data_IF_651295368018
#
_entry.id   IF_651295368018
#
_cell.length_a   1.000
_cell.length_b   1.000
_cell.length_c   1.000
_cell.angle_alpha   90.00
_cell.angle_beta   90.00
_cell.angle_gamma   90.00
#
_symmetry.space_group_name_H-M   'P 1'
#
loop_
_entity.id
_entity.type
_entity.pdbx_description
1 polymer ?
#
# COMPACT_ATOMS: atom_id res chain seq x y z
N UNK A 1 8.25 -0.75 -31.01
CA UNK A 1 8.23 -2.27 -30.56
C UNK A 1 9.03 -2.62 -29.36
N UNK A 2 7.94 -3.21 -28.54
CA UNK A 2 7.87 -3.89 -27.80
C UNK A 2 9.82 -5.10 -27.71
N UNK A 3 10.43 -4.79 -27.14
CA UNK A 3 11.62 -5.53 -27.21
C UNK A 3 11.47 -7.10 -26.70
N UNK A 4 10.94 -7.83 -27.34
CA UNK A 4 10.88 -9.62 -26.90
C UNK A 4 11.93 -9.80 -25.95
N UNK A 5 11.42 -10.04 -24.68
CA UNK A 5 11.82 -10.72 -23.30
C UNK A 5 12.51 -11.75 -23.57
N UNK A 6 13.60 -12.25 -23.63
CA UNK A 6 14.04 -13.99 -23.41
C UNK A 6 13.64 -15.04 -22.11
N UNK A 7 13.37 -15.67 -22.31
CA UNK A 7 12.40 -16.78 -21.20
C UNK A 7 12.97 -16.85 -20.24
N UNK A 8 14.22 -16.84 -20.05
CA UNK A 8 14.97 -16.35 -18.61
C UNK A 8 14.63 -15.25 -18.05
N UNK A 9 14.54 -14.24 -18.47
CA UNK A 9 14.08 -12.56 -18.21
C UNK A 9 12.24 -13.47 -18.08
N UNK A 10 11.16 -13.62 -18.38
CA UNK A 10 9.99 -13.66 -18.27
C UNK A 10 9.75 -14.51 -16.64
N UNK A 11 10.46 -15.74 -17.19
CA UNK A 11 10.98 -16.81 -16.05
C UNK A 11 11.40 -15.92 -14.37
N UNK A 12 12.60 -14.53 -14.54
CA UNK A 12 12.34 -14.26 -13.42
C UNK A 12 11.93 -12.75 -12.55
N UNK A 13 11.29 -12.69 -13.42
CA UNK A 13 9.71 -11.96 -13.49
C UNK A 13 8.60 -12.29 -12.89
N UNK A 14 8.23 -13.64 -13.25
CA UNK A 14 6.92 -14.17 -12.66
C UNK A 14 7.59 -14.47 -11.22
N UNK A 15 8.85 -15.43 -11.09
CA UNK A 15 9.00 -15.53 -9.85
C UNK A 15 9.51 -14.36 -8.60
N UNK A 16 9.79 -13.16 -8.96
CA UNK A 16 9.74 -12.09 -8.56
C UNK A 16 8.56 -11.48 -7.73
N UNK A 17 7.47 -11.92 -8.92
CA UNK A 17 5.95 -11.60 -8.31
C UNK A 17 5.53 -12.18 -7.37
N UNK A 18 5.94 -13.95 -7.49
CA UNK A 18 5.24 -14.54 -7.37
C UNK A 18 5.79 -14.98 -5.59
N UNK A 19 7.44 -14.75 -5.61
CA UNK A 19 7.59 -14.07 -4.45
C UNK A 19 6.95 -13.11 -3.45
N UNK A 20 6.54 -12.20 -4.08
CA UNK A 20 5.86 -10.84 -3.25
C UNK A 20 4.42 -11.57 -2.81
N UNK A 21 3.91 -12.07 -3.75
CA UNK A 21 2.15 -12.66 -3.52
C UNK A 21 2.34 -13.88 -2.50
N UNK A 22 3.50 -15.09 -2.59
CA UNK A 22 3.47 -15.77 -1.32
C UNK A 22 3.94 -15.19 -0.29
N UNK A 23 5.08 -13.94 0.00
CA UNK A 23 5.07 -13.30 0.92
C UNK A 23 4.12 -12.48 1.99
N UNK A 24 3.15 -12.10 0.84
CA UNK A 24 1.90 -11.62 1.54
C UNK A 24 1.01 -12.14 2.12
N UNK A 25 0.84 -12.93 1.54
CA UNK A 25 -0.08 -14.59 1.98
C UNK A 25 0.44 -15.19 3.00
N UNK A 26 1.91 -16.01 2.55
CA UNK A 26 1.59 -17.14 3.73
C UNK A 26 2.90 -16.67 4.68
N UNK A 27 3.83 -15.74 4.20
CA UNK A 27 5.34 -15.36 5.48
C UNK A 27 4.35 -15.26 6.67
N UNK A 28 3.94 -14.26 6.75
CA UNK A 28 3.20 -14.24 8.23
C UNK A 28 3.10 -15.72 9.35
N UNK A 29 1.81 -15.99 8.56
CA UNK A 29 1.71 -17.56 9.16
C UNK A 29 2.80 -18.18 9.23
N UNK A 30 3.57 -18.58 8.09
CA UNK A 30 4.70 -19.17 8.26
C UNK A 30 5.52 -18.75 9.25
N UNK A 31 5.89 -17.74 9.70
CA UNK A 31 6.70 -17.24 10.51
C UNK A 31 6.21 -17.79 12.29
N UNK A 32 5.01 -17.43 12.39
CA UNK A 32 3.97 -17.89 13.39
C UNK A 32 4.22 -19.24 13.71
N UNK A 33 3.74 -20.17 12.90
CA UNK A 33 4.35 -21.82 12.70
C UNK A 33 5.51 -22.28 13.17
N UNK A 34 6.31 -21.22 12.44
CA UNK A 34 8.01 -22.21 12.74
C UNK A 34 8.24 -21.59 14.25
N UNK A 35 7.53 -20.47 15.14
CA UNK A 35 7.94 -19.75 16.20
C UNK A 35 7.15 -20.37 17.19
N UNK A 36 6.17 -20.91 16.70
CA UNK A 36 5.28 -22.17 17.89
C UNK A 36 5.91 -23.63 17.37
N UNK A 37 6.36 -23.82 16.61
CA UNK A 37 7.10 -25.24 16.63
C UNK A 37 8.23 -25.05 17.06
N UNK A 38 8.82 -24.28 17.10
CA UNK A 38 10.40 -24.09 17.61
C UNK A 38 10.50 -24.16 19.05
N UNK A 39 9.06 -23.32 19.74
CA UNK A 39 8.75 -23.45 21.15
C UNK A 39 8.77 -25.10 21.55
N UNK A 40 8.29 -26.23 20.69
CA UNK A 40 8.58 -27.37 21.05
C UNK A 40 9.77 -28.37 20.80
N UNK A 41 10.65 -27.51 20.42
CA UNK A 41 11.68 -28.42 20.21
C UNK A 41 13.22 -27.79 21.36
N UNK A 42 14.15 -28.56 21.17
CA UNK A 42 16.08 -28.14 21.66
C UNK A 42 15.95 -26.98 21.71
N UNK A 43 15.31 -26.17 20.43
CA UNK A 43 15.45 -24.75 20.03
C UNK A 43 14.57 -23.74 20.51
N UNK A 44 13.88 -24.20 21.76
CA UNK A 44 13.07 -23.40 22.34
C UNK A 44 13.63 -21.97 23.06
N UNK A 45 14.83 -21.51 23.02
CA UNK A 45 15.87 -21.04 23.84
C UNK A 45 15.49 -19.35 22.96
N UNK A 46 15.64 -19.86 21.45
CA UNK A 46 15.95 -18.37 20.12
C UNK A 46 14.40 -18.10 19.78
N UNK A 47 12.86 -18.23 19.86
CA UNK A 47 11.57 -17.93 20.66
C UNK A 47 11.77 -17.08 21.26
N UNK A 48 12.10 -17.63 22.64
CA UNK A 48 11.81 -16.97 23.78
C UNK A 48 12.86 -15.92 24.20
N UNK A 49 14.20 -15.94 23.79
CA UNK A 49 14.67 -14.16 23.74
C UNK A 49 14.15 -13.78 22.59
N UNK A 50 14.21 -14.01 21.54
CA UNK A 50 13.18 -13.18 20.41
C UNK A 50 11.95 -12.53 21.02
N UNK A 51 10.97 -13.22 22.44
CA UNK A 51 9.58 -12.54 22.44
C UNK A 51 10.17 -11.72 23.68
N UNK A 52 11.18 -12.02 24.78
CA UNK A 52 11.60 -10.90 25.11
C UNK A 52 12.31 -9.83 24.91
N UNK A 53 12.93 -9.93 23.61
CA UNK A 53 13.20 -8.78 23.21
C UNK A 53 11.91 -7.70 22.32
N UNK A 54 11.28 -8.77 21.59
CA UNK A 54 10.23 -8.52 20.81
C UNK A 54 8.91 -7.34 22.49
N UNK A 55 8.79 -7.96 23.36
CA UNK A 55 8.34 -7.30 24.20
C UNK A 55 8.65 -5.66 24.29
N UNK A 56 10.20 -5.71 24.79
CA UNK A 56 11.27 -4.32 24.53
C UNK A 56 11.29 -3.81 23.46
N UNK A 57 11.17 -3.86 22.42
CA UNK A 57 10.62 -3.42 21.02
C UNK A 57 9.24 -3.12 20.66
N UNK A 58 8.07 -4.02 21.51
CA UNK A 58 7.00 -3.06 20.91
C UNK A 58 6.91 -2.30 19.97
N UNK A 59 7.47 -0.90 20.59
CA UNK A 59 6.68 0.29 19.67
C UNK A 59 7.56 0.78 18.83
N UNK A 60 8.68 0.05 18.26
CA UNK A 60 9.57 0.91 17.21
C UNK A 60 8.72 0.40 15.48
N UNK A 61 7.90 -0.27 15.44
CA UNK A 61 7.40 -0.19 14.14
C UNK A 61 6.67 0.98 14.15
N UNK A 62 5.83 2.08 15.02
CA UNK A 62 5.13 3.46 15.30
C UNK A 62 5.98 4.26 15.20
N UNK A 63 7.17 3.97 15.57
CA UNK A 63 8.24 4.99 15.73
C UNK A 63 9.63 5.35 14.81
N UNK A 64 9.63 4.93 13.34
CA UNK A 64 10.22 5.28 12.67
C UNK A 64 10.51 3.86 11.81
N UNK A 65 10.22 2.39 12.21
CA UNK A 65 10.66 1.11 12.15
C UNK A 65 12.41 1.14 11.75
N UNK A 66 12.71 -0.15 10.90
CA UNK A 66 13.82 -0.46 10.66
C UNK A 66 14.31 -0.38 9.23
N UNK A 67 13.59 0.75 8.72
CA UNK A 67 14.01 0.70 6.91
C UNK A 67 15.54 0.40 6.73
N UNK A 68 15.70 -0.27 5.68
CA UNK A 68 16.97 -0.58 4.89
C UNK A 68 17.33 -0.41 4.10
N UNK A 69 18.51 0.29 3.22
CA UNK A 69 18.42 0.43 1.73
C UNK A 69 18.84 -0.43 0.90
N UNK A 70 18.90 -1.97 1.95
CA UNK A 70 19.40 -3.60 1.10
C UNK A 70 18.42 -3.62 0.72
N UNK A 71 17.24 -3.92 1.88
CA UNK A 71 16.12 -4.84 1.27
C UNK A 71 15.46 -3.69 0.54
N UNK A 72 15.44 -2.42 0.18
CA UNK A 72 14.12 -1.78 -0.85
C UNK A 72 14.85 -2.33 -1.81
N UNK A 73 16.56 -2.06 -2.19
CA UNK A 73 17.08 -2.33 -3.29
C UNK A 73 17.49 -3.55 -4.02
N UNK A 74 16.63 -4.99 -2.95
CA UNK A 74 17.03 -5.89 -4.11
C UNK A 74 16.30 -6.00 -5.62
N UNK A 75 17.47 -7.20 -6.49
CA UNK A 75 16.86 -7.02 -7.48
C UNK A 75 15.55 -7.91 -7.88
N UNK A 76 15.24 -8.46 -7.37
CA UNK A 76 13.47 -8.82 -7.56
C UNK A 76 12.75 -7.95 -7.32
N UNK A 77 12.79 -6.60 -7.05
CA UNK A 77 11.77 -5.36 -7.35
C UNK A 77 12.34 -5.08 -8.57
N UNK A 78 13.21 -5.04 -9.00
CA UNK A 78 13.35 -4.58 -10.57
C UNK A 78 12.45 -5.33 -11.52
N UNK A 79 12.58 -6.69 -11.06
CA UNK A 79 11.93 -7.65 -12.22
C UNK A 79 10.45 -7.64 -11.50
N UNK A 80 10.21 -7.41 -10.67
CA UNK A 80 8.69 -6.94 -10.28
C UNK A 80 7.93 -5.81 -10.88
N UNK A 81 9.04 -4.94 -10.98
CA UNK A 81 8.47 -3.93 -11.89
C UNK A 81 8.52 -4.01 -13.19
N UNK A 82 9.22 -4.78 -14.06
CA UNK A 82 9.44 -5.24 -15.21
C UNK A 82 7.92 -5.92 -16.09
N UNK A 83 7.49 -6.88 -14.19
CA UNK A 83 6.72 -7.93 -14.95
C UNK A 83 4.92 -7.00 -14.94
N UNK A 84 4.92 -5.71 -14.12
CA UNK A 84 4.04 -4.85 -14.39
C UNK A 84 4.00 -3.78 -15.56
N UNK A 85 5.04 -3.42 -16.02
CA UNK A 85 5.66 -2.60 -16.91
C UNK A 85 5.05 -1.22 -15.38
N UNK A 86 5.76 -1.03 -14.44
CA UNK A 86 5.31 0.13 -13.20
C UNK A 86 5.92 1.05 -13.54
N UNK A 87 5.06 2.14 -14.23
CA UNK A 87 5.91 3.78 -14.05
C UNK A 87 5.26 4.69 -12.80
N UNK A 88 6.10 5.52 -12.47
CA UNK A 88 5.68 6.42 -11.33
C UNK A 88 6.17 8.17 -12.03
N UNK A 89 4.60 8.38 -12.23
CA UNK A 89 4.51 10.14 -12.84
C UNK A 89 4.33 11.00 -11.81
N UNK A 90 5.09 12.14 -12.06
CA UNK A 90 4.94 13.46 -11.08
C UNK A 90 4.32 14.63 -11.85
N UNK A 91 3.19 15.12 -11.38
CA UNK A 91 2.87 16.04 -11.68
C UNK A 91 3.08 17.22 -11.60
N UNK A 92 3.74 17.65 -9.76
CA UNK A 92 4.01 18.81 -9.22
C UNK A 92 5.86 18.59 -8.52
N UNK A 93 6.17 19.06 -8.08
CA UNK A 93 7.30 19.10 -6.91
C UNK A 93 6.64 18.90 -5.68
N UNK A 94 6.95 18.11 -4.59
CA UNK A 94 7.09 17.79 -3.03
C UNK A 94 8.21 18.82 -2.55
N UNK A 95 7.99 19.70 -1.74
CA UNK A 95 9.24 20.59 -1.04
C UNK A 95 9.70 19.45 0.01
N UNK A 96 10.62 19.21 0.25
CA UNK A 96 11.36 18.65 1.12
C UNK A 96 11.69 19.00 2.54
N UNK A 97 10.87 20.58 2.67
CA UNK A 97 10.65 21.45 3.58
C UNK A 97 9.19 21.16 4.28
N UNK A 98 8.50 20.45 3.73
CA UNK A 98 6.97 19.74 3.90
C UNK A 98 6.92 18.47 4.43
N UNK A 99 5.98 18.00 4.78
CA UNK A 99 5.70 17.34 5.60
C UNK A 99 4.36 16.51 4.34
N UNK A 100 3.74 15.35 3.70
CA UNK A 100 2.60 15.03 3.20
C UNK A 100 1.70 13.77 3.18
N UNK A 101 0.94 14.16 3.21
CA UNK A 101 0.02 13.02 3.43
C UNK A 101 -0.78 12.29 1.50
N UNK A 102 0.22 11.33 1.43
CA UNK A 102 -0.16 10.83 -0.01
C UNK A 102 -1.46 9.71 0.17
N UNK A 103 -2.46 10.13 -0.76
CA UNK A 103 -4.15 9.20 -0.47
C UNK A 103 -3.42 8.60 -1.70
N UNK A 104 -3.23 7.24 -1.44
CA UNK A 104 -3.08 6.13 -2.66
C UNK A 104 -4.29 5.53 -3.07
N UNK A 105 -4.74 5.12 -4.49
CA UNK A 105 -5.89 4.59 -5.10
C UNK A 105 -5.72 4.17 -6.36
N UNK A 106 -6.20 3.13 -6.79
CA UNK A 106 -7.17 2.23 -5.83
C UNK A 106 -6.01 1.51 -5.45
N UNK A 107 -6.56 0.71 -3.97
CA UNK A 107 -6.22 -0.46 -3.40
C UNK A 107 -5.61 -1.89 -4.26
N UNK A 108 -6.75 -1.91 -5.09
CA UNK A 108 -7.07 -3.06 -6.02
C UNK A 108 -6.57 -4.45 -4.80
N UNK A 109 -6.42 -5.48 -5.58
CA UNK A 109 -6.46 -6.38 -4.18
C UNK A 109 -5.27 -6.71 -3.56
N UNK A 110 -4.06 -6.22 -4.08
CA UNK A 110 -2.45 -5.96 -3.03
C UNK A 110 -1.23 -4.66 -3.23
N UNK A 111 -2.42 -3.93 -4.08
CA UNK A 111 -1.29 -2.39 -3.99
C UNK A 111 -0.10 -2.61 -4.36
N UNK A 112 0.23 -3.58 -5.94
CA UNK A 112 1.17 -3.47 -6.42
C UNK A 112 2.10 -2.25 -6.92
N UNK A 113 1.41 -1.17 -7.37
CA UNK A 113 1.60 0.28 -7.56
C UNK A 113 1.90 0.63 -6.56
N UNK A 114 1.51 0.82 -5.46
CA UNK A 114 1.88 1.46 -4.26
C UNK A 114 3.11 0.33 -3.34
N UNK A 115 3.00 -0.47 -3.72
CA UNK A 115 4.13 -1.63 -3.15
C UNK A 115 5.58 -0.83 -3.85
N UNK A 116 5.58 -0.89 -5.65
CA UNK A 116 6.48 -0.67 -6.25
C UNK A 116 7.02 0.43 -6.07
N UNK A 117 6.01 1.83 -5.90
CA UNK A 117 6.47 3.00 -6.05
C UNK A 117 6.74 3.51 -4.93
N UNK A 118 6.63 2.96 -3.63
CA UNK A 118 6.72 3.61 -2.24
C UNK A 118 7.25 3.23 -1.07
N UNK A 119 7.46 1.94 -1.52
CA UNK A 119 8.07 0.65 -0.54
C UNK A 119 9.87 0.74 -1.45
N UNK A 120 9.67 0.59 -2.40
CA UNK A 120 10.85 -0.28 -3.36
C UNK A 120 12.06 1.12 -3.85
N UNK A 121 12.84 0.96 -3.82
CA UNK A 121 13.51 1.50 -4.76
C UNK A 121 13.72 1.58 -6.54
N UNK A 122 12.57 0.18 -6.90
CA UNK A 122 12.98 0.00 -8.29
C UNK A 122 12.29 0.84 -9.09
N UNK A 123 11.25 2.15 -8.55
CA UNK A 123 10.45 2.71 -9.58
C UNK A 123 10.64 4.56 -9.20
N UNK A 124 12.55 4.49 -8.69
CA UNK A 124 13.06 5.92 -8.71
C UNK A 124 11.91 7.14 -7.86
N UNK A 125 11.74 6.73 -6.65
CA UNK A 125 10.95 7.93 -5.90
C UNK A 125 12.20 8.72 -5.36
N UNK A 126 12.92 8.75 -5.21
CA UNK A 126 13.92 9.45 -4.45
C UNK A 126 14.84 10.30 -5.03
N UNK A 127 14.41 9.43 -6.56
CA UNK A 127 15.35 10.52 -7.80
C UNK A 127 14.14 11.36 -8.30
N UNK A 128 12.65 11.08 -8.11
CA UNK A 128 11.40 11.90 -9.06
C UNK A 128 11.52 13.23 -7.87
N UNK A 129 11.28 12.56 -6.48
CA UNK A 129 11.13 13.75 -5.23
C UNK A 129 12.35 13.78 -4.51
N UNK A 130 13.15 14.46 -4.90
CA UNK A 130 15.05 14.50 -3.86
C UNK A 130 14.18 15.39 -2.62
N UNK A 131 14.78 14.37 -1.59
CA UNK A 131 14.86 14.98 -0.42
C UNK A 131 13.46 14.74 0.03
N UNK A 132 12.41 14.08 -0.48
CA UNK A 132 11.49 13.78 0.45
C UNK A 132 11.36 11.95 0.53
N UNK A 133 11.11 11.74 1.61
CA UNK A 133 11.01 9.65 2.05
C UNK A 133 9.44 9.49 2.31
N UNK A 134 9.29 8.53 1.14
CA UNK A 134 8.26 8.32 0.84
C UNK A 134 8.02 6.61 2.15
N UNK A 135 7.22 6.45 2.58
CA UNK A 135 6.96 5.20 3.81
C UNK A 135 5.41 5.03 3.66
N UNK A 136 5.38 4.01 3.19
CA UNK A 136 3.84 2.90 3.06
C UNK A 136 3.46 2.39 3.97
N UNK A 137 2.20 3.23 4.85
CA UNK A 137 1.50 2.56 6.24
C UNK A 137 0.83 1.15 5.50
N UNK A 138 0.72 0.58 6.13
CA UNK A 138 0.15 -0.67 5.87
C UNK A 138 -0.87 -1.41 7.03
N UNK A 139 -1.75 -2.19 7.16
CA UNK A 139 -2.43 -3.03 8.16
C UNK A 139 -1.52 -3.23 9.60
N UNK A 140 -2.04 -2.04 11.07
CA UNK A 140 -1.28 -2.41 11.96
C UNK A 140 -1.20 -3.64 12.75
N UNK A 141 -2.32 -4.81 12.47
CA UNK A 141 -2.16 -6.11 13.15
C UNK A 141 -0.31 -6.85 12.44
N UNK A 142 -0.36 -6.57 11.35
CA UNK A 142 0.43 -7.73 10.76
C UNK A 142 2.05 -7.13 11.36
N UNK A 143 2.24 -5.95 12.29
CA UNK A 143 3.61 -5.93 12.76
C UNK A 143 3.62 -6.47 13.79
N UNK A 144 2.61 -6.58 14.16
CA UNK A 144 2.52 -8.07 16.03
C UNK A 144 2.88 -9.19 15.30
N UNK A 145 3.23 -9.34 14.34
CA UNK A 145 3.43 -11.06 13.68
C UNK A 145 5.29 -11.40 14.08
N UNK A 146 5.53 -11.96 14.83
CA UNK A 146 6.86 -12.37 14.82
C UNK A 146 7.95 -12.75 13.73
N UNK A 147 8.74 -11.83 13.45
CA UNK A 147 9.69 -12.24 12.22
C UNK A 147 9.43 -11.26 11.29
N UNK A 148 8.20 -11.80 10.92
CA UNK A 148 7.45 -10.79 10.21
C UNK A 148 7.54 -9.18 9.93
N UNK A 149 7.28 -8.91 11.08
CA UNK A 149 7.40 -7.38 11.32
C UNK A 149 8.83 -7.14 11.05
N UNK A 150 9.71 -7.70 11.29
CA UNK A 150 11.03 -7.23 10.75
C UNK A 150 11.36 -7.21 9.25
N UNK A 151 10.74 -8.01 8.85
CA UNK A 151 10.59 -7.82 7.37
C UNK A 151 10.19 -6.88 6.86
N UNK A 152 8.78 -6.61 6.82
CA UNK A 152 7.85 -5.15 7.07
C UNK A 152 8.50 -3.95 7.27
N UNK A 153 9.48 -4.01 8.21
CA UNK A 153 10.26 -2.38 9.05
C UNK A 153 11.02 -2.63 8.05
N UNK A 154 12.18 -3.67 7.54
CA UNK A 154 13.23 -3.23 6.14
C UNK A 154 12.83 -2.89 5.22
N UNK A 155 11.66 -3.26 4.60
CA UNK A 155 11.42 -2.91 3.38
C UNK A 155 10.32 -1.41 3.62
N UNK A 156 10.86 -0.92 4.83
CA UNK A 156 10.33 0.79 4.88
C UNK A 156 8.88 0.97 5.42
N UNK A 157 8.08 -0.04 5.38
CA UNK A 157 6.95 0.02 5.66
C UNK A 157 6.28 0.19 7.21
N UNK A 158 5.81 1.20 7.59
CA UNK A 158 5.12 1.17 8.96
C UNK A 158 3.59 0.79 9.17
N UNK A 159 2.98 0.58 10.43
CA UNK A 159 1.60 0.59 10.68
C UNK A 159 1.07 1.85 10.19
N UNK A 160 -0.42 1.06 9.57
CA UNK A 160 -1.52 2.59 9.39
C UNK A 160 -2.02 2.93 11.12
N UNK A 161 -1.35 3.42 11.69
CA UNK A 161 -2.00 3.67 12.78
C UNK A 161 -1.68 5.28 13.24
N UNK A 162 -2.64 6.24 13.70
CA UNK A 162 -2.23 7.62 14.66
C UNK A 162 -0.97 7.60 15.14
N UNK A 163 -0.40 6.92 15.92
CA UNK A 163 0.78 6.77 16.32
C UNK A 163 1.73 6.32 15.38
N UNK A 164 1.38 6.20 14.55
CA UNK A 164 2.55 5.68 13.74
C UNK A 164 2.82 7.19 12.55
N UNK A 165 1.29 7.98 11.96
CA UNK A 165 1.68 8.95 11.27
C UNK A 165 2.16 10.39 12.66
N UNK A 166 1.57 10.19 13.69
CA UNK A 166 1.90 11.11 14.40
C UNK A 166 3.32 11.36 14.40
N UNK A 167 4.03 9.94 14.62
CA UNK A 167 5.62 10.35 14.92
C UNK A 167 6.21 10.81 13.64
N UNK A 168 5.73 10.11 12.33
CA UNK A 168 6.68 10.35 10.76
C UNK A 168 6.30 12.13 10.87
N UNK A 169 5.06 12.64 10.91
CA UNK A 169 4.85 13.47 10.71
C UNK A 169 5.14 15.11 11.80
N UNK A 170 5.42 14.72 13.00
CA UNK A 170 6.03 15.59 13.93
C UNK A 170 7.35 15.61 14.29
N UNK A 171 8.19 13.86 14.76
CA UNK A 171 9.09 13.74 15.04
C UNK A 171 10.05 13.37 13.93
N UNK A 172 9.62 13.30 12.79
CA UNK A 172 10.99 12.76 12.13
C UNK A 172 11.19 13.57 10.83
N UNK A 173 10.97 15.00 11.46
CA UNK A 173 11.65 16.32 10.64
C UNK A 173 10.65 16.31 9.48
N UNK A 174 11.16 17.42 8.36
CA UNK A 174 10.57 17.53 7.32
C UNK A 174 11.16 16.80 5.94
N UNK A 175 10.24 16.81 5.04
CA UNK A 175 10.38 15.50 3.93
C UNK A 175 9.47 14.61 3.86
N UNK A 176 8.83 14.09 5.02
CA UNK A 176 8.53 12.97 5.04
C UNK A 176 6.95 12.92 4.09
N UNK A 177 6.66 11.79 3.38
CA UNK A 177 5.69 11.44 2.55
C UNK A 177 4.80 10.21 3.03
N UNK A 178 4.46 10.38 3.75
CA UNK A 178 3.33 9.16 4.38
C UNK A 178 2.36 8.49 3.66
N UNK A 179 2.57 7.64 2.78
CA UNK A 179 1.43 7.07 1.87
C UNK A 179 0.51 6.23 2.67
N UNK A 180 -0.63 6.33 2.11
CA UNK A 180 -1.94 5.78 2.75
C UNK A 180 -3.05 4.96 1.75
N UNK A 181 -3.22 3.88 1.81
CA UNK A 181 -4.21 3.61 0.66
C UNK A 181 -5.69 3.07 1.51
N UNK A 182 -6.02 4.87 1.04
CA UNK A 182 -7.46 5.28 1.86
C UNK A 182 -8.31 4.34 2.11
N UNK A 183 -8.53 3.48 1.03
CA UNK A 183 -10.36 2.53 0.60
C UNK A 183 -9.84 1.06 1.65
N UNK A 184 -8.60 0.48 1.76
CA UNK A 184 -7.85 -0.12 2.46
C UNK A 184 -8.84 -1.50 1.90
N UNK A 185 -8.97 -2.43 2.77
CA UNK A 185 -9.80 -3.79 2.70
C UNK A 185 -11.36 -3.69 2.30
N UNK A 186 -12.09 -2.55 2.39
CA UNK A 186 -13.01 -2.07 1.67
C UNK A 186 -13.10 -2.18 0.54
N UNK A 187 -12.24 -1.67 -0.35
CA UNK A 187 -11.72 -0.53 -1.68
C UNK A 187 -11.34 -2.52 -2.43
N UNK A 188 -10.62 -2.98 -1.56
CA UNK A 188 -9.95 -5.00 -2.37
C UNK A 188 -11.46 -5.71 -2.83
N UNK A 189 -12.19 -5.31 -1.58
CA UNK A 189 -13.37 -5.99 -1.73
C UNK A 189 -14.55 -5.60 -3.07
N UNK A 190 -14.10 -4.41 -3.40
CA UNK A 190 -14.85 -4.07 -3.98
C UNK A 190 -14.01 -3.77 -5.73
N UNK A 191 -13.07 -4.28 -5.78
CA UNK A 191 -12.20 -4.00 -6.76
C UNK A 191 -12.64 -5.06 -7.94
N UNK A 192 -12.81 -4.67 -9.30
CA UNK A 192 -12.80 -5.06 -10.22
C UNK A 192 -12.48 -4.93 -11.48
N UNK A 193 -12.20 -5.95 -12.37
CA UNK A 193 -11.68 -5.12 -13.74
C UNK A 193 -12.54 -4.28 -14.29
N UNK A 194 -11.89 -3.67 -15.11
CA UNK A 194 -12.80 -2.32 -15.67
C UNK A 194 -13.64 -1.35 -15.07
N UNK A 195 -13.55 -1.72 -13.54
CA UNK A 195 -14.66 -0.63 -13.16
C UNK A 195 -13.12 -0.16 -12.15
N UNK A 196 -13.48 1.57 -12.54
CA UNK A 196 -12.42 2.63 -11.70
C UNK A 196 -13.84 2.73 -9.90
N UNK A 197 -13.47 2.00 -9.22
CA UNK A 197 -13.97 3.10 -7.60
C UNK A 197 -13.05 2.78 -7.14
N UNK A 198 -13.31 3.83 -6.20
CA UNK A 198 -12.85 3.80 -5.29
C UNK A 198 -13.44 4.54 -3.45
N UNK A 199 -12.95 4.05 -2.30
CA UNK A 199 -13.99 3.92 -0.69
C UNK A 199 -12.88 5.02 -0.47
N UNK A 200 -13.95 6.02 -0.60
CA UNK A 200 -13.19 7.43 -0.08
C UNK A 200 -14.28 8.43 0.66
N UNK A 201 -15.39 8.05 0.59
CA UNK A 201 -16.57 8.92 0.41
C UNK A 201 -16.52 9.89 2.25
N UNK A 202 -16.74 8.69 3.29
CA UNK A 202 -16.70 8.44 4.44
C UNK A 202 -15.23 8.69 5.61
N UNK A 203 -14.43 8.66 4.28
CA UNK A 203 -12.73 8.07 5.14
C UNK A 203 -12.17 9.43 5.35
N UNK A 204 -12.60 10.07 6.07
CA UNK A 204 -11.68 11.23 6.59
C UNK A 204 -10.68 11.91 7.39
N UNK A 205 -10.50 10.46 8.11
CA UNK A 205 -9.04 10.62 9.51
C UNK A 205 -7.98 10.89 9.00
N UNK A 206 -7.85 10.26 7.59
CA UNK A 206 -6.37 11.60 6.99
C UNK A 206 -6.43 12.57 7.12
N UNK A 207 -7.21 13.01 6.36
CA UNK A 207 -7.29 14.49 6.00
C UNK A 207 -7.34 15.53 7.89
N UNK A 208 -8.05 14.88 8.37
CA UNK A 208 -7.73 15.14 10.20
C UNK A 208 -6.57 15.69 10.55
N UNK A 209 -5.60 14.36 9.72
CA UNK A 209 -4.28 14.24 10.51
C UNK A 209 -3.38 14.89 10.23
N UNK A 210 -3.61 15.15 8.62
CA UNK A 210 -2.90 16.39 7.76
C UNK A 210 -3.22 17.64 8.37
N UNK A 211 -4.07 18.14 8.68
CA UNK A 211 -5.09 18.91 9.36
C UNK A 211 -3.84 19.24 10.83
N UNK A 212 -3.92 18.21 11.73
CA UNK A 212 -3.33 18.13 12.55
C UNK A 212 -2.26 18.81 12.73
N UNK A 213 -1.33 18.29 11.68
CA UNK A 213 0.41 18.20 11.75
C UNK A 213 0.57 19.24 10.61
N UNK A 214 -0.01 19.90 9.85
CA UNK A 214 0.12 21.15 8.67
C UNK A 214 0.77 19.98 7.48
N UNK A 215 0.49 18.81 7.21
CA UNK A 215 0.99 17.89 6.12
C UNK A 215 0.17 18.19 4.84
N UNK A 216 0.73 18.86 3.94
CA UNK A 216 0.09 19.05 2.58
C UNK A 216 -0.63 17.46 2.26
N UNK A 217 -1.80 17.09 1.97
CA UNK A 217 -2.66 16.70 1.00
C UNK A 217 -1.92 16.40 -0.38
N UNK A 218 -1.76 14.65 -1.05
CA UNK A 218 -1.64 14.60 -2.10
C UNK A 218 -2.41 13.39 -2.66
N UNK A 219 -3.40 13.70 -3.48
CA UNK A 219 -3.85 12.64 -4.45
C UNK A 219 -3.36 11.88 -5.40
N UNK A 220 -2.65 10.31 -5.40
CA UNK A 220 -2.38 9.58 -6.12
C UNK A 220 -3.08 8.42 -6.24
N UNK A 221 -3.15 8.52 -8.03
CA UNK A 221 -4.30 7.19 -8.95
C UNK A 221 -3.37 6.29 -9.15
N UNK A 222 -3.34 4.44 -9.39
CA UNK A 222 -2.37 3.70 -9.83
C UNK A 222 -3.46 3.28 -10.95
N UNK A 223 -3.50 3.54 -12.34
CA UNK A 223 -3.94 2.82 -13.49
C UNK A 223 -3.45 1.60 -13.49
N UNK A 224 -4.53 0.57 -13.70
CA UNK A 224 -4.36 -0.91 -13.95
C UNK A 224 -4.32 -1.89 -12.91
N UNK A 225 -4.11 -0.92 -11.53
CA UNK A 225 -3.86 -1.84 -10.82
C UNK A 225 -5.42 -2.50 -9.98
N UNK A 226 -6.36 -2.51 -10.71
CA UNK A 226 -7.54 -3.16 -10.58
C UNK A 226 -7.37 -4.05 -11.96
N UNK A 227 -6.89 -4.45 -12.71
CA UNK A 227 -6.73 -5.30 -13.86
C UNK A 227 -5.86 -6.45 -13.48
N UNK A 228 -4.86 -7.01 -12.13
CA UNK A 228 -3.94 -7.34 -12.29
C UNK A 228 -4.34 -8.45 -11.31
N UNK A 229 -5.60 -8.56 -10.98
CA UNK A 229 -6.23 -10.32 -10.22
C UNK A 229 -7.63 -9.93 -10.57
N UNK A 230 -8.35 -11.01 -10.80
CA UNK A 230 -9.82 -11.77 -10.85
C UNK A 230 -10.61 -11.24 -9.66
N UNK A 231 -11.45 -10.32 -9.15
CA UNK A 231 -12.22 -11.05 -7.59
C UNK A 231 -12.76 -11.97 -7.74
N UNK A 232 -13.19 -13.05 -7.08
CA UNK A 232 -13.76 -14.26 -6.61
C UNK A 232 -14.88 -13.56 -5.57
N UNK A 233 -16.24 -13.40 -6.40
CA UNK A 233 -17.46 -12.21 -5.64
C UNK A 233 -18.41 -13.56 -5.20
N UNK A 234 -18.39 -13.76 -4.05
CA UNK A 234 -19.69 -14.68 -3.78
C UNK A 234 -21.33 -14.03 -3.81
N UNK A 235 -21.76 -14.76 -4.14
CA UNK A 235 -23.33 -14.26 -4.19
C UNK A 235 -23.72 -14.02 -2.91
N UNK A 236 -24.97 -13.53 -2.51
CA UNK A 236 -25.58 -13.12 -0.99
C UNK A 236 -26.33 -14.24 -0.88
N UNK A 237 -25.88 -14.44 0.56
CA UNK A 237 -26.61 -15.92 1.10
C UNK A 237 -25.87 -16.79 1.03
N UNK A 238 -25.12 -16.71 0.27
CA UNK A 238 -24.28 -18.55 0.20
C UNK A 238 -23.19 -18.61 1.18
N UNK A 239 -22.82 -20.17 0.72
CA UNK A 239 -21.83 -20.38 1.92
C UNK A 239 -20.65 -19.96 2.48
N UNK A 240 -19.76 -19.45 1.04
CA UNK A 240 -18.81 -18.79 1.13
C UNK A 240 -18.64 -17.13 1.31
N UNK A 241 -19.97 -16.46 1.54
CA UNK A 241 -20.35 -15.38 1.67
C UNK A 241 -20.07 -15.43 3.77
N UNK A 242 -21.09 -16.40 3.99
CA UNK A 242 -20.87 -16.67 5.30
C UNK A 242 -19.81 -16.70 5.55
N UNK A 243 -18.47 -17.83 5.22
CA UNK A 243 -17.24 -17.71 5.80
C UNK A 243 -16.70 -16.71 5.53
N UNK A 244 -17.16 -15.77 4.91
CA UNK A 244 -15.95 -14.52 4.99
C UNK A 244 -16.93 -13.37 5.85
N UNK A 245 -17.72 -13.61 5.68
CA UNK A 245 -18.65 -12.73 7.22
C UNK A 245 -18.26 -12.89 8.48
N UNK A 246 -18.00 -14.22 8.79
CA UNK A 246 -17.38 -14.63 10.16
C UNK A 246 -15.86 -14.50 10.32
N UNK A 247 -15.24 -14.21 9.08
CA UNK A 247 -14.12 -14.07 9.25
C UNK A 247 -13.87 -12.67 9.69
N UNK A 248 -14.60 -11.89 8.75
CA UNK A 248 -14.48 -10.26 9.26
C UNK A 248 -14.87 -9.81 10.50
N UNK A 249 -16.30 -10.93 11.01
CA UNK A 249 -16.54 -10.52 12.68
C UNK A 249 -14.77 -10.90 13.52
N UNK A 250 -14.09 -11.88 13.10
CA UNK A 250 -13.01 -12.54 14.19
C UNK A 250 -11.79 -11.26 13.74
N UNK A 251 -11.60 -11.19 12.51
CA UNK A 251 -10.63 -10.43 11.96
C UNK A 251 -10.36 -9.36 11.78
N UNK A 252 -11.88 -8.31 11.79
CA UNK A 252 -12.10 -6.77 11.49
C UNK A 252 -12.27 -6.69 9.83
N UNK A 253 -11.59 -7.63 9.08
CA UNK A 253 -12.02 -7.49 7.78
C UNK A 253 -12.03 -8.64 6.75
N UNK A 254 -12.90 -8.70 5.63
CA UNK A 254 -13.32 -9.96 4.90
C UNK A 254 -12.09 -9.93 4.13
N UNK A 255 -11.56 -11.30 3.72
CA UNK A 255 -10.53 -12.19 3.01
C UNK A 255 -11.03 -11.76 1.79
N UNK A 256 -10.13 -11.34 0.81
CA UNK A 256 -10.18 -11.13 -0.14
C UNK A 256 -9.84 -12.22 -1.11
N UNK A 257 -10.60 -12.84 -1.91
CA UNK A 257 -10.51 -14.10 -2.78
C UNK A 257 -9.80 -13.61 -4.11
N UNK A 258 -9.30 -14.73 -4.78
CA UNK A 258 -8.60 -13.63 -6.28
C UNK A 258 -8.10 -14.99 -7.24
N UNK A 259 -8.51 -14.70 -8.16
CA UNK A 259 -7.89 -15.42 -9.16
C UNK A 259 -7.26 -14.67 -10.22
N UNK A 260 -5.87 -15.33 -9.84
CA UNK A 260 -4.31 -14.90 -11.14
C UNK A 260 -4.16 -15.73 -12.49
N UNK A 261 -3.46 -15.85 -13.42
CA UNK A 261 -3.13 -16.16 -14.07
C UNK A 261 -2.71 -17.69 -14.16
N UNK A 262 -1.28 -18.15 -13.94
CA UNK A 262 -0.71 -19.14 -13.34
C UNK A 262 -0.88 -19.52 -12.58
N UNK A 263 -1.16 -20.73 -12.58
CA UNK A 263 -1.59 -21.41 -10.67
C UNK A 263 -2.34 -20.85 -9.75
N UNK A 264 -3.54 -19.87 -10.56
CA UNK A 264 -4.18 -18.98 -10.02
C UNK A 264 -3.74 -17.93 -8.74
N UNK A 265 -2.52 -17.75 -8.77
CA UNK A 265 -1.75 -16.76 -7.65
C UNK A 265 -0.84 -15.85 -8.61
N UNK A 266 -0.24 -16.13 -9.65
CA UNK A 266 0.42 -15.21 -10.47
C UNK A 266 -0.43 -13.84 -10.87
N UNK A 267 -0.20 -12.75 -10.65
CA UNK A 267 -1.38 -11.85 -11.38
C UNK A 267 -1.14 -11.52 -12.51
N UNK A 268 -1.60 -11.36 -13.43
CA UNK A 268 -1.74 -10.37 -14.71
C UNK A 268 -1.07 -9.97 -15.15
N UNK A 269 -0.16 -10.29 -16.50
CA UNK A 269 0.71 -9.12 -17.25
C UNK A 269 -0.08 -7.63 -17.59
N UNK A 270 -0.42 -7.12 -16.53
CA UNK A 270 -0.38 -5.91 -17.04
C UNK A 270 0.51 -4.36 -16.77
N UNK A 271 0.23 -3.52 -17.44
CA UNK A 271 1.11 -2.17 -16.91
C UNK A 271 0.67 -1.56 -16.07
N UNK A 272 1.08 -1.03 -15.33
CA UNK A 272 0.29 -0.20 -13.60
C UNK A 272 1.20 1.24 -13.95
N UNK A 273 0.71 2.32 -13.73
CA UNK A 273 1.07 3.84 -13.59
C UNK A 273 0.81 4.16 -12.84
N UNK A 274 1.33 4.50 -11.51
CA UNK A 274 1.09 5.64 -10.60
C UNK A 274 1.03 7.35 -10.69
N UNK A 275 0.10 7.69 -10.74
CA UNK A 275 0.62 9.15 -11.00
C UNK A 275 0.06 9.99 -9.52
N UNK A 276 1.19 10.92 -8.84
CA UNK A 276 1.06 11.28 -7.85
C UNK A 276 0.87 12.61 -8.53
N UNK A 277 -0.12 13.33 -7.22
CA UNK A 277 -0.92 14.51 -8.17
C UNK A 277 -0.30 15.98 -7.35
N UNK A 278 -0.54 16.84 -7.68
CA UNK A 278 -0.31 18.23 -7.04
C UNK A 278 -0.72 18.18 -5.67
N UNK A 279 0.03 18.97 -4.83
CA UNK A 279 -0.20 18.70 -3.21
C UNK A 279 -1.19 19.74 -3.25
N UNK A 280 -2.11 19.85 -2.55
CA UNK A 280 -3.37 20.24 -1.83
C UNK A 280 -3.02 20.58 -0.33
N UNK A 281 -2.35 22.02 0.03
CA UNK A 281 -1.84 23.32 0.91
C UNK A 281 -2.83 22.84 2.69
N UNK A 282 -2.65 22.53 3.55
CA UNK A 282 -3.28 22.38 4.59
C UNK A 282 -2.60 23.22 5.77
N UNK A 283 -3.97 23.89 6.72
CA UNK A 283 -3.14 25.08 7.65
C UNK A 283 -2.92 23.71 8.67
N UNK A 284 -2.48 24.01 9.33
CA UNK A 284 -1.46 23.63 10.88
C UNK A 284 -2.73 23.74 11.80
N UNK A 285 -3.77 23.34 12.10
CA UNK A 285 -4.89 23.28 13.03
C UNK A 285 -4.76 21.86 13.81
N UNK A 286 -4.62 22.28 15.37
CA UNK A 286 -4.10 21.10 16.26
C UNK A 286 -5.81 20.44 16.53
N UNK A 287 -6.90 21.32 16.28
CA UNK A 287 -7.93 20.77 16.78
C UNK A 287 -8.78 21.06 15.84
N UNK A 288 -9.28 20.37 14.36
CA UNK A 288 -9.76 20.32 13.58
C UNK A 288 -11.30 20.51 13.54
N UNK A 289 -12.26 21.41 13.15
CA UNK A 289 -13.28 21.18 12.95
C UNK A 289 -13.99 20.41 12.06
N UNK A 290 -15.05 19.68 12.10
CA UNK A 290 -15.69 19.03 11.37
C UNK A 290 -15.92 19.55 9.97
N UNK A 291 -16.01 20.80 9.47
CA UNK A 291 -16.47 21.69 8.66
C UNK A 291 -15.19 22.41 8.18
N UNK A 292 -14.00 22.14 8.77
CA UNK A 292 -12.37 22.30 8.49
C UNK A 292 -12.28 20.76 6.83
N UNK A 293 -12.85 19.94 8.60
CA UNK A 293 -12.01 18.33 7.53
C UNK A 293 -13.18 18.34 6.38
N UNK A 294 -14.40 18.70 6.46
CA UNK A 294 -15.04 18.25 5.14
C UNK A 294 -14.81 19.03 4.15
N UNK A 295 -14.69 20.25 4.25
CA UNK A 295 -13.79 21.49 3.41
C UNK A 295 -12.62 20.70 2.59
N UNK A 296 -11.57 20.38 3.64
CA UNK A 296 -10.15 19.69 2.78
C UNK A 296 -10.90 18.69 2.17
N UNK A 297 -11.69 17.52 2.76
CA UNK A 297 -11.70 16.23 1.97
C UNK A 297 -12.47 16.53 0.43
N UNK A 298 -13.27 17.26 0.45
CA UNK A 298 -13.88 17.92 -0.83
C UNK A 298 -13.17 18.17 -1.75
N UNK A 299 -11.94 19.16 -1.38
CA UNK A 299 -10.96 19.80 -2.28
C UNK A 299 -10.15 17.54 -2.57
N UNK A 300 -9.78 17.50 -1.65
CA UNK A 300 -8.85 16.43 -1.85
C UNK A 300 -9.56 15.51 -3.07
N UNK A 301 -11.13 15.03 -3.33
CA UNK A 301 -11.76 14.62 -3.70
C UNK A 301 -12.16 14.83 -4.97
N UNK A 302 -11.90 16.05 -5.16
CA UNK A 302 -12.01 17.46 -6.76
C UNK A 302 -11.23 16.65 -7.54
N UNK A 303 -9.67 16.89 -6.55
CA UNK A 303 -8.44 16.65 -7.24
C UNK A 303 -8.16 15.32 -7.43
N UNK A 304 -8.62 14.31 -6.49
CA UNK A 304 -8.38 13.03 -7.25
C UNK A 304 -9.09 12.97 -8.44
N UNK A 305 -10.38 13.28 -8.62
CA UNK A 305 -11.18 13.01 -9.58
C UNK A 305 -10.42 13.79 -11.07
N UNK A 306 -9.96 14.90 -11.04
CA UNK A 306 -9.44 15.96 -12.04
C UNK A 306 -8.28 14.93 -11.97
N UNK A 307 -7.04 14.48 -11.74
CA UNK A 307 -5.83 13.95 -11.93
C UNK A 307 -6.18 12.50 -12.48
N UNK A 308 -7.54 11.99 -12.43
CA UNK A 308 -7.82 10.72 -13.05
C UNK A 308 -8.45 11.13 -14.72
N UNK A 309 -8.85 11.87 -14.16
CA UNK A 309 -9.50 12.85 -15.63
C UNK A 309 -8.44 12.80 -16.76
N UNK A 310 -7.68 13.89 -16.45
CA UNK A 310 -5.92 14.01 -17.18
C UNK A 310 -5.40 12.97 -17.57
N UNK A 311 -5.26 12.28 -16.59
CA UNK A 311 -4.38 10.82 -16.95
C UNK A 311 -5.13 9.62 -17.69
N UNK A 312 -6.39 9.77 -17.81
CA UNK A 312 -6.76 8.08 -17.83
C UNK A 312 -6.64 7.89 -19.46
N UNK A 313 -6.54 8.47 -20.44
CA UNK A 313 -6.30 8.34 -21.59
C UNK A 313 -4.89 7.90 -21.95
N UNK A 314 -4.09 8.19 -21.40
CA UNK A 314 -2.80 8.39 -21.33
C UNK A 314 -2.32 6.88 -20.94
N UNK A 315 -3.37 6.37 -19.85
CA UNK A 315 -2.89 5.10 -19.23
C UNK A 315 -3.76 4.03 -20.10
N UNK A 316 -4.51 4.14 -21.13
CA UNK A 316 -4.87 3.30 -21.82
C UNK A 316 -6.42 3.08 -21.53
N UNK A 317 -6.93 4.13 -20.75
CA UNK A 317 -8.30 3.89 -20.43
C UNK A 317 -8.99 4.70 -21.52
N UNK A 318 -10.36 4.21 -21.95
CA UNK A 318 -11.32 5.63 -23.12
C UNK A 318 -11.71 6.66 -22.36
N UNK A 319 -12.31 7.51 -23.07
CA UNK A 319 -12.64 8.94 -22.24
C UNK A 319 -14.30 8.71 -21.47
N UNK A 320 -14.88 7.52 -21.76
CA UNK A 320 -16.18 7.06 -21.34
C UNK A 320 -15.79 6.70 -20.25
N UNK A 321 -14.41 5.70 -19.61
CA UNK A 321 -14.30 5.89 -17.87
C UNK A 321 -14.48 7.33 -16.96
N UNK A 322 -15.33 6.83 -16.10
CA UNK A 322 -15.16 7.40 -14.93
C UNK A 322 -14.69 6.86 -13.50
N UNK A 323 -14.50 8.06 -12.72
CA UNK A 323 -14.01 7.76 -11.54
C UNK A 323 -15.26 7.65 -10.65
N UNK A 324 -15.57 6.33 -9.76
CA UNK A 324 -16.23 6.06 -8.61
C UNK A 324 -16.09 6.23 -7.44
N UNK A 325 -16.52 7.45 -6.74
CA UNK A 325 -16.25 7.55 -5.06
C UNK A 325 -17.37 6.69 -4.47
N UNK A 326 -17.14 5.91 -3.81
CA UNK A 326 -17.65 5.55 -2.72
C UNK A 326 -17.82 4.90 -1.14
#
# INVERSE_FOLDING_TARGET
MVKEKTQLKEFLEAVSVLQWVLSFLFLGLACIILMVYLMFTSLWPLPTLYFIWMVNDWQTPERGGRRTAFVRKWKVWLQFREYFPVKLVKTADLSPNKNYILGSHPHGIMCAGAFACFSTESCGFAETFPGVKSTLAILAGLFKIPLFREYLMSAGLCPVSKPSLVHLLSKSGKGNAVVIVVGGAAESLASSPGINRVVMKQRKGFVRTALEHGADLVPVYSFGENELFQQVIFSDGSLGRRLQDLFKNVMGFAPCLFVGERFALLPFRKPVTTVVGSPIPVPKCVTPTEEQVDHYHTLYMEALVKLFHEHKVSCGLSESHKLEII
#
